data_IF_464976160159
#
_entry.id   IF_464976160159
#
_cell.length_a   1.000
_cell.length_b   1.000
_cell.length_c   1.000
_cell.angle_alpha   90.00
_cell.angle_beta   90.00
_cell.angle_gamma   90.00
#
_symmetry.space_group_name_H-M   'P 1'
#
loop_
_entity.id
_entity.type
_entity.pdbx_description
1 polymer ?
#
# COMPACT_ATOMS: atom_id res chain seq x y z
N UNK A 1 -30.20 -32.35 -56.58
CA UNK A 1 -29.40 -31.96 -56.49
C UNK A 1 -29.47 -30.70 -55.54
N UNK A 2 -29.94 -30.29 -54.03
CA UNK A 2 -30.27 -29.26 -53.30
C UNK A 2 -29.01 -28.90 -52.64
N UNK A 3 -28.84 -27.55 -52.52
CA UNK A 3 -27.55 -26.90 -52.27
C UNK A 3 -28.05 -25.83 -50.91
N UNK A 4 -27.51 -26.71 -49.82
CA UNK A 4 -28.12 -25.61 -48.49
C UNK A 4 -26.63 -25.08 -48.46
N UNK A 5 -27.15 -23.75 -48.41
CA UNK A 5 -25.85 -22.57 -47.71
C UNK A 5 -26.24 -22.56 -46.43
N UNK A 6 -25.63 -22.84 -45.57
CA UNK A 6 -25.22 -22.84 -43.98
C UNK A 6 -25.13 -21.19 -44.02
N UNK A 7 -25.99 -20.06 -43.23
CA UNK A 7 -25.64 -18.96 -42.73
C UNK A 7 -25.11 -19.33 -41.22
N UNK A 8 -23.81 -18.99 -41.13
CA UNK A 8 -23.71 -18.76 -39.48
C UNK A 8 -23.80 -17.49 -39.46
N UNK A 9 -24.99 -17.11 -38.53
CA UNK A 9 -25.27 -15.82 -37.54
C UNK A 9 -24.08 -15.96 -36.92
N UNK A 10 -23.11 -14.44 -37.09
CA UNK A 10 -22.26 -13.98 -35.72
C UNK A 10 -22.57 -13.25 -35.00
N UNK A 11 -23.65 -13.70 -33.70
CA UNK A 11 -24.20 -12.68 -33.02
C UNK A 11 -22.87 -11.81 -32.09
N UNK A 12 -23.45 -10.61 -32.47
CA UNK A 12 -22.21 -9.95 -31.97
C UNK A 12 -22.86 -9.30 -30.13
N UNK A 13 -22.78 -10.22 -29.50
CA UNK A 13 -23.01 -9.52 -27.81
C UNK A 13 -21.65 -8.40 -27.43
N UNK A 14 -22.74 -7.45 -27.66
CA UNK A 14 -22.17 -6.12 -27.10
C UNK A 14 -22.58 -6.47 -25.98
N UNK A 15 -21.59 -6.68 -25.07
CA UNK A 15 -21.09 -6.42 -23.45
C UNK A 15 -21.03 -4.49 -23.53
N UNK A 16 -22.21 -4.40 -23.08
CA UNK A 16 -22.24 -2.59 -22.34
C UNK A 16 -21.79 -2.65 -21.14
N UNK A 17 -20.65 -2.55 -21.10
CA UNK A 17 -19.80 -2.50 -19.86
C UNK A 17 -20.07 -0.93 -19.68
N UNK A 18 -20.87 -0.48 -18.19
CA UNK A 18 -21.11 0.70 -18.06
C UNK A 18 -19.81 0.80 -16.97
N UNK A 19 -18.98 0.63 -17.12
CA UNK A 19 -17.93 0.84 -16.28
C UNK A 19 -17.55 2.62 -16.28
N UNK A 20 -17.65 3.18 -15.12
CA UNK A 20 -16.60 4.70 -15.19
C UNK A 20 -15.16 4.08 -15.24
N UNK A 21 -14.90 4.31 -16.23
CA UNK A 21 -13.85 4.36 -17.36
C UNK A 21 -12.84 5.46 -16.78
N UNK A 22 -12.77 5.57 -15.53
CA UNK A 22 -11.11 6.50 -15.14
C UNK A 22 -10.06 6.22 -15.53
N UNK A 23 -9.73 5.37 -16.99
CA UNK A 23 -8.65 4.78 -17.06
C UNK A 23 -8.09 5.93 -17.77
N UNK A 24 -6.69 6.42 -17.84
CA UNK A 24 -5.57 7.44 -18.46
C UNK A 24 -4.52 7.38 -19.13
N UNK A 25 -4.48 7.77 -20.19
CA UNK A 25 -3.06 7.81 -20.93
C UNK A 25 -1.70 8.07 -19.60
N UNK A 26 -1.15 7.65 -19.17
CA UNK A 26 -0.20 7.83 -18.23
C UNK A 26 1.16 9.03 -19.06
N UNK A 27 1.84 10.17 -18.57
CA UNK A 27 2.67 10.77 -18.76
C UNK A 27 3.59 9.75 -19.17
N UNK A 28 4.49 10.04 -20.42
CA UNK A 28 5.62 9.53 -20.64
C UNK A 28 6.65 9.11 -19.58
N UNK A 29 7.39 10.05 -19.05
CA UNK A 29 8.16 9.79 -17.81
C UNK A 29 7.52 9.15 -16.80
N UNK A 30 6.37 9.08 -16.24
CA UNK A 30 5.42 8.05 -15.41
C UNK A 30 5.52 6.57 -15.59
N UNK A 31 5.19 6.32 -17.18
CA UNK A 31 5.41 5.01 -17.86
C UNK A 31 6.80 4.58 -17.91
N UNK A 32 7.54 5.40 -18.12
CA UNK A 32 9.24 5.04 -18.27
C UNK A 32 9.61 4.53 -16.73
N UNK A 33 9.44 5.25 -16.05
CA UNK A 33 9.61 4.74 -14.89
C UNK A 33 8.81 3.72 -13.95
N UNK A 34 7.37 3.08 -14.61
CA UNK A 34 7.15 1.83 -13.72
C UNK A 34 7.90 1.06 -14.86
N UNK A 35 7.65 1.29 -15.97
CA UNK A 35 8.44 0.19 -17.11
C UNK A 35 9.66 -0.49 -16.49
N UNK A 36 10.72 0.67 -16.12
CA UNK A 36 11.48 0.30 -15.69
C UNK A 36 12.33 -0.78 -14.08
N UNK A 37 11.06 0.08 -13.47
CA UNK A 37 10.51 -0.71 -12.25
C UNK A 37 9.90 -2.12 -12.27
N UNK A 38 9.23 -2.28 -13.08
CA UNK A 38 8.59 -3.20 -13.13
C UNK A 38 8.75 -4.11 -14.49
N UNK A 39 9.85 -4.36 -15.21
CA UNK A 39 10.31 -4.41 -16.56
C UNK A 39 9.49 -5.75 -17.01
N UNK A 40 8.50 -6.67 -16.11
CA UNK A 40 8.26 -8.14 -16.15
C UNK A 40 6.25 -7.80 -15.87
N UNK A 41 6.28 -6.73 -15.99
CA UNK A 41 4.84 -6.20 -15.26
C UNK A 41 3.54 -6.65 -16.73
N UNK A 42 2.55 -7.22 -16.62
CA UNK A 42 1.49 -7.43 -17.73
C UNK A 42 -0.25 -6.88 -16.81
N UNK A 43 -0.81 -7.18 -17.77
CA UNK A 43 -2.08 -6.29 -17.83
C UNK A 43 -2.31 -5.01 -17.41
N UNK A 44 -0.99 -4.19 -17.54
CA UNK A 44 -1.08 -2.97 -17.24
C UNK A 44 -2.15 -2.11 -17.64
N UNK A 45 -2.99 -1.38 -16.28
CA UNK A 45 -3.80 -0.34 -16.54
C UNK A 45 -3.41 0.92 -15.84
N UNK A 46 -3.91 1.88 -16.33
CA UNK A 46 -3.54 3.09 -15.32
C UNK A 46 -5.02 4.25 -15.59
N UNK A 47 -4.90 4.80 -13.68
CA UNK A 47 -5.69 5.37 -13.00
C UNK A 47 -5.25 6.92 -12.77
N UNK A 48 -6.08 7.42 -12.17
CA UNK A 48 -5.67 8.84 -11.76
C UNK A 48 -6.24 9.50 -10.75
N UNK A 49 -5.36 9.61 -9.76
CA UNK A 49 -6.20 9.65 -8.30
C UNK A 49 -5.72 10.66 -7.69
N UNK A 50 -6.41 11.80 -7.27
CA UNK A 50 -5.96 13.01 -7.10
C UNK A 50 -4.39 14.07 -8.05
N UNK A 51 -3.38 13.95 -7.38
CA UNK A 51 -2.10 13.94 -8.07
C UNK A 51 -0.95 13.09 -8.79
N UNK A 52 -1.82 11.68 -8.28
CA UNK A 52 -1.52 10.56 -8.67
C UNK A 52 -1.59 9.52 -9.96
N UNK A 53 -0.35 9.12 -10.82
CA UNK A 53 -0.69 8.25 -11.92
C UNK A 53 -0.63 6.86 -11.48
N UNK A 54 -1.39 6.14 -11.16
CA UNK A 54 -1.47 4.75 -10.37
C UNK A 54 -1.60 3.76 -11.60
N UNK A 55 -0.35 2.73 -12.04
CA UNK A 55 -0.25 2.01 -12.31
C UNK A 55 -0.96 0.51 -11.79
N UNK A 56 -1.93 -0.12 -11.89
CA UNK A 56 -2.53 -1.67 -11.64
C UNK A 56 -1.87 -2.61 -12.80
N UNK A 57 -1.48 -3.14 -12.03
CA UNK A 57 -0.47 -4.93 -13.02
C UNK A 57 -0.39 -5.86 -12.27
N UNK A 58 0.17 -6.86 -13.13
CA UNK A 58 0.53 -7.80 -12.71
C UNK A 58 1.52 -8.57 -12.31
N UNK A 59 2.68 -8.73 -11.69
CA UNK A 59 3.87 -8.98 -11.44
C UNK A 59 4.22 -10.54 -10.71
N UNK A 60 4.69 -11.06 -11.41
CA UNK A 60 4.80 -12.36 -10.64
C UNK A 60 3.68 -13.13 -9.89
N UNK A 61 3.08 -13.17 -11.02
CA UNK A 61 1.70 -13.84 -10.52
C UNK A 61 1.13 -13.16 -9.19
N UNK A 62 1.35 -11.89 -8.67
CA UNK A 62 0.66 -11.10 -7.88
C UNK A 62 0.12 -9.91 -8.53
N UNK A 63 -0.88 -9.55 -7.50
CA UNK A 63 -1.69 -8.17 -8.48
C UNK A 63 -0.67 -7.01 -7.76
N UNK A 64 -0.49 -5.75 -8.21
CA UNK A 64 0.12 -4.80 -7.56
C UNK A 64 -0.32 -3.69 -8.00
N UNK A 65 -0.63 -2.48 -7.02
CA UNK A 65 -0.54 -0.94 -7.51
C UNK A 65 0.73 0.03 -7.25
N UNK A 66 1.30 0.97 -8.32
CA UNK A 66 2.24 1.15 -8.04
C UNK A 66 1.84 3.11 -8.36
N UNK A 67 2.18 4.01 -7.32
CA UNK A 67 2.13 5.23 -7.71
C UNK A 67 2.91 5.98 -7.96
N UNK A 68 2.71 7.30 -9.13
CA UNK A 68 4.03 7.97 -9.78
C UNK A 68 3.53 9.07 -9.82
N UNK A 69 4.24 10.17 -9.64
CA UNK A 69 3.68 11.87 -10.05
C UNK A 69 3.84 11.75 -11.49
N UNK A 70 3.57 12.72 -12.10
CA UNK A 70 3.60 13.25 -13.56
C UNK A 70 4.68 13.11 -14.05
N UNK A 71 5.88 13.21 -13.28
CA UNK A 71 7.31 13.44 -13.35
C UNK A 71 8.18 12.19 -13.47
N UNK A 72 7.52 11.16 -13.09
CA UNK A 72 7.73 9.63 -12.72
C UNK A 72 8.35 9.62 -11.53
N UNK A 73 8.34 10.50 -10.74
CA UNK A 73 8.69 10.09 -9.30
C UNK A 73 7.48 9.00 -8.62
N UNK A 74 7.64 7.97 -8.25
CA UNK A 74 7.42 6.72 -7.36
C UNK A 74 7.47 7.33 -6.22
N UNK A 75 6.38 6.93 -5.31
CA UNK A 75 5.73 6.92 -4.34
C UNK A 75 5.92 5.75 -3.48
N UNK A 76 4.97 5.04 -3.74
CA UNK A 76 3.77 3.49 -3.35
C UNK A 76 4.08 2.53 -3.64
N UNK A 77 4.38 1.28 -3.66
CA UNK A 77 3.57 -0.26 -4.45
C UNK A 77 3.03 -0.68 -3.29
N UNK A 78 1.93 -0.99 -3.47
CA UNK A 78 1.06 -2.27 -2.84
C UNK A 78 1.23 -3.30 -3.96
N UNK A 79 1.29 -4.46 -2.87
CA UNK A 79 1.37 -5.79 -3.76
C UNK A 79 0.63 -6.64 -2.92
N UNK A 80 -0.50 -7.31 -3.05
CA UNK A 80 -1.49 -8.07 -2.91
C UNK A 80 -0.52 -9.61 -2.92
N UNK A 81 -0.45 -10.31 -1.57
CA UNK A 81 -0.12 -11.40 -1.15
C UNK A 81 -1.34 -12.21 -0.77
N UNK A 82 -1.28 -13.45 -1.93
CA UNK A 82 -2.32 -14.65 -1.85
C UNK A 82 -1.96 -15.67 -0.56
N UNK A 83 -1.25 -15.47 0.22
CA UNK A 83 -0.64 -16.43 0.75
C UNK A 83 -0.02 -16.29 2.09
N UNK A 84 -0.04 -16.71 3.58
CA UNK A 84 0.44 -15.79 4.51
C UNK A 84 2.16 -16.61 4.26
N UNK A 85 2.43 -17.71 3.89
CA UNK A 85 3.51 -18.07 3.08
C UNK A 85 4.25 -17.32 2.76
N UNK A 86 3.91 -16.75 2.19
CA UNK A 86 4.97 -15.23 1.42
C UNK A 86 5.07 -13.91 2.24
N UNK A 87 4.68 -14.23 3.54
CA UNK A 87 5.38 -12.99 5.00
C UNK A 87 6.34 -13.32 4.92
N UNK A 88 7.11 -12.73 5.80
CA UNK A 88 8.32 -12.93 6.44
C UNK A 88 8.23 -13.67 8.17
N UNK A 89 9.38 -14.75 7.80
CA UNK A 89 9.05 -15.85 8.54
C UNK A 89 8.95 -15.13 10.04
N UNK A 90 9.23 -13.76 10.19
CA UNK A 90 9.19 -13.31 11.72
C UNK A 90 7.97 -12.76 11.81
N UNK A 91 7.21 -12.10 10.44
CA UNK A 91 5.60 -12.15 10.70
C UNK A 91 4.85 -13.16 10.82
N UNK A 92 4.91 -14.13 10.14
CA UNK A 92 4.50 -15.21 10.53
C UNK A 92 4.54 -15.97 12.17
N UNK A 93 5.69 -15.37 12.53
CA UNK A 93 5.99 -15.99 14.30
C UNK A 93 4.60 -15.04 14.75
N UNK A 94 5.27 -13.69 14.16
CA UNK A 94 4.43 -12.71 15.51
C UNK A 94 2.83 -12.89 15.27
N UNK A 95 2.40 -12.75 13.79
CA UNK A 95 0.57 -13.01 13.81
C UNK A 95 0.57 -14.32 14.57
N UNK A 96 0.94 -15.77 14.66
CA UNK A 96 0.61 -16.74 15.08
C UNK A 96 0.46 -16.56 16.71
N UNK A 97 1.66 -15.68 17.27
CA UNK A 97 1.69 -15.65 18.95
C UNK A 97 0.96 -14.33 19.45
N UNK A 98 0.26 -13.42 18.28
CA UNK A 98 -0.58 -12.77 18.64
C UNK A 98 -1.85 -12.70 18.98
N UNK A 99 -2.81 -11.91 19.78
CA UNK A 99 -4.51 -12.10 19.71
C UNK A 99 -4.95 -12.81 18.91
N UNK A 100 -4.66 -12.38 17.71
CA UNK A 100 -4.94 -12.25 16.41
C UNK A 100 -4.91 -13.86 15.61
N UNK A 101 -3.73 -14.37 16.01
CA UNK A 101 -3.61 -15.70 15.78
C UNK A 101 -4.85 -16.64 15.41
N UNK A 102 -6.42 -16.88 15.73
CA UNK A 102 -7.19 -17.53 15.75
C UNK A 102 -8.32 -16.68 14.40
N UNK A 103 -8.11 -15.53 14.46
CA UNK A 103 -9.20 -14.57 13.43
C UNK A 103 -8.69 -14.68 11.92
N UNK A 104 -10.04 -14.51 11.41
CA UNK A 104 -9.98 -15.17 9.67
C UNK A 104 -8.55 -13.93 9.31
N UNK A 105 -7.84 -14.25 7.97
CA UNK A 105 -7.26 -13.23 7.38
C UNK A 105 -8.07 -13.24 5.89
N UNK A 106 -8.64 -11.83 5.84
CA UNK A 106 -9.19 -11.72 4.56
C UNK A 106 -8.44 -11.26 3.56
N UNK A 107 -7.17 -10.47 3.75
CA UNK A 107 -6.33 -9.70 3.15
C UNK A 107 -5.00 -9.78 3.59
N UNK A 108 -3.90 -9.61 2.58
CA UNK A 108 -2.06 -9.52 3.07
C UNK A 108 -2.23 -8.57 2.34
N UNK A 109 -1.35 -7.47 2.89
CA UNK A 109 -0.56 -6.22 1.71
C UNK A 109 1.14 -6.55 1.79
N UNK A 110 1.84 -6.30 0.75
CA UNK A 110 2.90 -5.45 1.55
C UNK A 110 3.11 -4.12 0.47
N UNK A 111 3.55 -3.44 1.61
CA UNK A 111 3.57 -2.36 0.65
C UNK A 111 4.79 -1.28 1.43
N UNK A 112 5.78 -0.97 0.29
CA UNK A 112 6.70 -0.32 -0.45
C UNK A 112 6.62 0.83 -0.79
N UNK A 113 7.17 1.93 0.38
CA UNK A 113 7.60 3.39 0.18
C UNK A 113 8.38 3.78 -0.25
N UNK A 114 8.43 5.44 -0.56
CA UNK A 114 9.51 5.74 -0.67
C UNK A 114 10.20 6.29 0.37
N UNK A 115 11.72 5.98 1.00
CA UNK A 115 12.08 6.53 2.12
C UNK A 115 11.80 6.28 3.78
N UNK A 116 10.82 5.03 3.63
CA UNK A 116 10.35 4.20 4.94
C UNK A 116 11.00 2.50 4.23
N UNK A 117 10.73 1.60 5.62
CA UNK A 117 10.64 0.39 5.21
C UNK A 117 9.64 -0.01 4.58
N UNK A 118 9.90 -0.89 4.51
CA UNK A 118 8.61 -2.06 3.90
C UNK A 118 7.77 -3.01 4.91
N UNK A 119 6.26 -2.33 4.80
CA UNK A 119 5.80 -3.21 5.88
C UNK A 119 4.35 -4.23 5.54
N UNK A 120 3.87 -4.72 5.65
CA UNK A 120 3.13 -5.59 5.77
C UNK A 120 1.71 -5.81 6.94
N UNK A 121 0.59 -5.32 6.29
CA UNK A 121 -0.63 -5.08 6.52
C UNK A 121 -1.33 -6.70 6.20
N UNK A 122 -2.11 -6.98 7.22
CA UNK A 122 -2.80 -8.19 7.44
C UNK A 122 -4.14 -7.77 8.16
N UNK A 123 -5.37 -7.70 6.94
CA UNK A 123 -6.63 -7.27 7.75
C UNK A 123 -7.00 -9.25 8.12
N UNK A 124 -7.74 -8.93 9.05
CA UNK A 124 -8.55 -9.64 9.84
C UNK A 124 -9.23 -9.89 10.53
N UNK A 125 -10.12 -10.39 10.16
CA UNK A 125 -11.78 -10.25 10.72
C UNK A 125 -12.75 -11.33 11.71
N UNK A 126 -12.73 -10.80 12.81
CA UNK A 126 -13.72 -12.00 13.43
C UNK A 126 -14.90 -11.58 14.24
N UNK A 127 -16.05 -12.31 13.76
CA UNK A 127 -17.77 -11.57 13.94
C UNK A 127 -18.17 -10.38 13.49
N UNK A 128 -18.16 -9.43 14.32
CA UNK A 128 -18.00 -7.81 13.50
C UNK A 128 -17.01 -7.06 13.89
N UNK A 129 -15.66 -7.68 13.87
CA UNK A 129 -14.60 -6.79 14.02
C UNK A 129 -13.32 -7.10 12.84
N UNK A 130 -13.11 -5.58 12.27
CA UNK A 130 -12.22 -5.51 11.44
C UNK A 130 -11.09 -5.03 11.57
N UNK A 131 -9.79 -5.28 11.64
CA UNK A 131 -8.56 -4.88 11.73
C UNK A 131 -7.32 -5.12 11.11
N UNK A 132 -6.71 -4.08 10.67
CA UNK A 132 -5.68 -4.07 9.98
C UNK A 132 -4.47 -3.81 10.88
N UNK A 133 -3.70 -5.01 10.77
CA UNK A 133 -2.29 -5.55 11.47
C UNK A 133 -1.34 -4.92 10.49
N UNK A 134 -0.60 -3.70 11.09
CA UNK A 134 0.91 -3.63 10.71
C UNK A 134 1.82 -3.91 10.79
N UNK A 135 2.71 -4.93 10.19
CA UNK A 135 4.20 -5.49 10.85
C UNK A 135 4.80 -4.91 9.57
N UNK A 136 6.40 -4.60 10.40
CA UNK A 136 7.63 -4.15 10.00
C UNK A 136 8.13 -5.89 9.59
N UNK A 137 9.29 -5.61 8.42
CA UNK A 137 9.26 -7.45 8.19
C UNK A 137 10.47 -8.46 8.87
N UNK A 138 10.77 -7.61 10.51
CA UNK A 138 11.11 -8.30 11.70
C UNK A 138 9.90 -8.89 12.36
N UNK A 139 8.75 -8.62 12.21
CA UNK A 139 7.61 -9.58 12.89
C UNK A 139 6.91 -7.89 13.91
N UNK A 140 7.65 -6.71 13.92
CA UNK A 140 7.28 -5.64 14.89
C UNK A 140 5.70 -5.86 14.51
N UNK A 141 4.85 -5.39 15.85
CA UNK A 141 3.63 -5.19 15.39
C UNK A 141 3.64 -3.19 15.50
N UNK A 142 3.26 -2.68 14.32
CA UNK A 142 3.91 -1.04 14.57
C UNK A 142 2.30 -0.34 15.18
N UNK A 143 1.46 -0.72 14.22
CA UNK A 143 -0.15 -0.24 14.38
C UNK A 143 -1.41 -1.43 14.34
N UNK A 144 -2.16 -1.20 15.13
CA UNK A 144 -3.67 -1.76 14.83
C UNK A 144 -4.45 -0.73 14.75
N UNK A 145 -5.05 -1.10 13.08
CA UNK A 145 -6.39 0.01 13.02
C UNK A 145 -7.46 -1.05 13.02
N UNK A 146 -7.95 -0.02 13.05
CA UNK A 146 -10.08 -0.34 12.64
C UNK A 146 -10.45 -0.08 11.73
N UNK A 147 -11.06 -1.33 10.87
CA UNK A 147 -11.40 -0.77 9.84
C UNK A 147 -12.67 -1.02 9.92
N UNK A 148 -13.22 0.42 9.35
CA UNK A 148 -14.23 1.01 9.71
C UNK A 148 -14.97 1.29 8.00
N UNK A 149 -14.10 1.05 7.07
CA UNK A 149 -15.14 1.44 5.47
C UNK A 149 -15.22 0.26 4.80
N UNK A 150 -15.81 0.00 3.98
CA UNK A 150 -15.83 -1.29 2.95
C UNK A 150 -15.09 -0.69 1.93
N UNK A 151 -14.23 0.13 1.80
CA UNK A 151 -13.37 1.19 0.47
C UNK A 151 -11.97 0.63 0.96
N UNK A 152 -11.75 -1.12 0.49
CA UNK A 152 -10.54 -1.33 0.87
C UNK A 152 -9.27 -0.49 0.24
N UNK A 153 -9.83 0.74 -0.30
CA UNK A 153 -8.03 1.38 -1.36
C UNK A 153 -7.62 3.08 -0.33
N UNK A 154 -8.66 3.52 0.65
CA UNK A 154 -8.59 4.61 0.85
C UNK A 154 -7.29 4.85 1.59
N UNK A 155 -6.62 3.81 2.70
CA UNK A 155 -6.01 3.85 3.84
C UNK A 155 -4.34 3.77 3.26
N UNK A 156 -4.01 3.21 2.29
CA UNK A 156 -2.79 3.51 1.62
C UNK A 156 -2.38 4.90 0.82
N UNK A 157 -3.14 5.66 0.77
CA UNK A 157 -2.31 6.89 0.00
C UNK A 157 -1.20 6.97 -0.22
N UNK A 158 -0.19 7.27 -0.64
CA UNK A 158 1.23 8.09 -0.44
C UNK A 158 0.91 9.02 0.58
N UNK A 159 1.42 9.76 1.55
CA UNK A 159 1.84 10.72 1.92
C UNK A 159 2.47 11.50 0.98
N UNK A 160 2.11 12.46 0.21
CA UNK A 160 2.50 13.39 -0.44
C UNK A 160 3.74 14.29 -0.29
N UNK A 161 4.08 14.39 1.27
CA UNK A 161 5.19 14.62 1.69
C UNK A 161 6.11 13.97 2.06
N UNK A 162 7.17 14.14 1.53
CA UNK A 162 8.60 13.52 2.11
C UNK A 162 8.83 14.30 3.75
N UNK A 163 9.20 13.46 4.80
CA UNK A 163 9.68 13.83 5.57
C UNK A 163 10.46 15.16 5.77
N UNK A 164 10.38 16.18 6.27
CA UNK A 164 11.43 17.17 6.54
C UNK A 164 13.04 17.10 6.82
N UNK A 165 14.25 17.13 6.26
CA UNK A 165 15.20 16.70 6.44
C UNK A 165 14.90 17.20 8.11
N UNK A 166 14.69 18.44 8.58
CA UNK A 166 15.14 18.57 10.12
C UNK A 166 14.26 17.84 10.77
N UNK A 167 12.98 17.16 10.57
CA UNK A 167 12.44 16.08 11.34
C UNK A 167 12.94 15.27 11.37
N UNK A 168 13.43 14.48 10.41
CA UNK A 168 13.87 13.53 10.09
C UNK A 168 15.46 13.28 10.92
N UNK A 169 16.41 14.73 10.92
CA UNK A 169 17.40 14.74 11.60
C UNK A 169 17.19 14.69 13.14
N UNK A 170 16.00 15.79 13.82
CA UNK A 170 15.55 15.35 15.11
C UNK A 170 15.63 13.85 15.20
N UNK A 171 14.62 12.98 14.41
CA UNK A 171 14.05 11.95 15.35
C UNK A 171 15.39 11.11 15.48
N UNK A 172 16.80 10.91 14.25
CA UNK A 172 18.15 10.15 14.16
C UNK A 172 19.00 10.48 15.54
N UNK A 173 18.86 11.68 15.87
CA UNK A 173 19.16 12.35 17.24
C UNK A 173 18.78 11.79 18.34
N UNK A 174 17.46 12.07 18.49
CA UNK A 174 16.70 11.38 20.07
C UNK A 174 16.21 10.10 19.50
N UNK A 175 16.54 9.48 19.08
CA UNK A 175 16.17 7.98 18.44
C UNK A 175 17.06 7.49 17.60
N UNK A 176 18.53 7.16 18.18
CA UNK A 176 19.56 6.56 17.44
C UNK A 176 19.15 5.62 16.65
N UNK A 177 19.69 5.02 15.35
CA UNK A 177 19.06 3.77 14.53
C UNK A 177 17.81 3.30 14.78
N UNK A 178 16.77 4.50 14.62
CA UNK A 178 15.61 4.02 14.55
C UNK A 178 15.28 4.05 12.81
N UNK A 179 14.26 3.23 12.36
CA UNK A 179 13.82 2.94 11.43
C UNK A 179 12.40 3.58 11.30
N UNK A 180 12.19 4.06 10.25
CA UNK A 180 10.72 4.92 9.90
C UNK A 180 10.03 4.12 9.02
N UNK A 181 8.75 4.35 9.34
CA UNK A 181 7.91 3.36 8.56
C UNK A 181 6.25 3.93 8.17
N UNK A 182 6.05 4.90 8.95
CA UNK A 182 4.85 5.92 8.22
C UNK A 182 5.66 7.61 8.53
N UNK A 183 4.89 7.83 7.57
CA UNK A 183 4.54 9.93 8.08
C UNK A 183 3.22 10.31 7.59
N UNK A 184 2.47 10.19 8.38
CA UNK A 184 1.24 11.09 7.92
C UNK A 184 1.25 12.79 8.50
N UNK A 185 0.66 13.35 7.68
CA UNK A 185 0.41 14.65 7.46
C UNK A 185 -1.12 14.95 8.05
N UNK A 186 -1.56 15.42 9.02
CA UNK A 186 -3.10 15.86 9.44
C UNK A 186 -3.24 17.02 10.48
N UNK A 187 -3.93 17.77 10.07
CA UNK A 187 -4.35 18.48 10.79
C UNK A 187 -3.24 19.54 10.78
N UNK A 188 -2.59 20.14 10.46
CA UNK A 188 -1.01 20.93 10.57
C UNK A 188 -0.42 20.25 11.73
N UNK A 189 -0.62 18.63 11.92
CA UNK A 189 0.62 17.58 12.57
C UNK A 189 1.68 17.02 11.71
N UNK A 190 2.35 16.52 11.73
CA UNK A 190 3.20 15.09 10.94
C UNK A 190 3.66 14.48 12.23
N UNK A 191 3.18 13.05 12.36
CA UNK A 191 2.92 12.10 13.00
C UNK A 191 4.01 10.98 11.93
N UNK A 192 5.00 10.37 12.93
CA UNK A 192 6.13 9.54 12.70
C UNK A 192 6.36 8.46 13.50
N UNK A 193 5.51 7.24 12.39
CA UNK A 193 6.16 5.89 13.27
C UNK A 193 7.27 5.82 13.01
N UNK A 194 7.93 5.10 14.19
CA UNK A 194 9.17 4.91 14.20
C UNK A 194 9.35 2.90 14.95
N UNK A 195 10.38 2.33 14.34
CA UNK A 195 10.84 1.23 15.16
C UNK A 195 12.38 1.91 16.24
N UNK A 196 11.89 1.61 17.31
CA UNK A 196 13.57 1.94 18.27
C UNK A 196 13.51 0.90 19.13
N UNK A 197 14.40 0.18 19.35
CA UNK A 197 14.87 -0.76 20.47
C UNK A 197 13.73 -1.80 20.59
N UNK A 198 13.34 -2.32 19.25
CA UNK A 198 12.40 -3.13 18.57
C UNK A 198 10.76 -2.92 19.24
N UNK A 199 10.69 -1.82 19.35
CA UNK A 199 9.81 -0.73 19.68
C UNK A 199 8.84 -0.23 18.84
N UNK A 200 7.54 -0.10 18.39
CA UNK A 200 6.91 0.94 17.85
C UNK A 200 6.65 1.93 18.70
N UNK A 201 6.89 3.58 18.07
CA UNK A 201 6.76 4.89 19.15
C UNK A 201 6.36 5.78 17.76
N UNK A 202 5.54 6.44 18.01
CA UNK A 202 5.03 7.80 17.05
C UNK A 202 5.34 8.81 17.78
N UNK A 203 6.28 9.48 17.16
CA UNK A 203 6.86 10.80 17.40
C UNK A 203 5.92 12.27 16.42
N UNK A 204 5.42 12.68 17.53
CA UNK A 204 4.32 13.75 16.60
C UNK A 204 4.94 15.33 16.97
N UNK A 205 4.95 15.82 15.85
CA UNK A 205 5.49 17.21 15.62
C UNK A 205 4.30 18.02 15.38
N UNK A 206 4.30 19.97 15.48
CA UNK A 206 3.37 20.94 14.91
C UNK A 206 3.38 21.25 13.40
N UNK A 207 3.13 22.08 13.22
CA UNK A 207 3.24 22.28 11.78
C UNK A 207 4.28 23.00 12.03
N UNK A 208 5.08 23.86 12.51
CA UNK A 208 6.48 24.73 12.58
C UNK A 208 7.67 23.52 12.70
N UNK A 209 7.49 22.23 12.80
CA UNK A 209 8.31 21.17 12.77
C UNK A 209 8.91 20.93 14.39
N UNK A 210 8.07 21.37 15.24
CA UNK A 210 8.50 21.44 16.93
C UNK A 210 8.23 20.21 17.08
N UNK A 211 8.73 19.47 18.30
CA UNK A 211 8.27 18.05 19.00
C UNK A 211 7.38 18.54 19.67
N UNK A 212 6.30 17.94 19.91
CA UNK A 212 5.46 18.00 20.95
C UNK A 212 5.43 16.96 21.62
N UNK A 213 5.23 15.63 21.59
CA UNK A 213 5.66 14.62 22.42
C UNK A 213 5.49 13.09 21.66
N UNK A 214 5.73 11.71 22.50
CA UNK A 214 6.12 10.72 22.00
C UNK A 214 5.16 9.57 22.46
N UNK A 215 4.10 8.77 21.78
CA UNK A 215 3.33 7.74 21.81
C UNK A 215 4.68 6.36 21.90
N UNK A 216 4.06 5.27 22.67
CA UNK A 216 4.93 4.25 23.14
C UNK A 216 3.27 3.20 23.03
N UNK A 217 3.94 1.96 21.93
CA UNK A 217 2.48 1.36 21.77
C UNK A 217 3.35 -0.37 22.29
#
# INVERSE_FOLDING_TARGET
>A
MNLYALFFGLALFGFCSCDNDDSVTPDPQARQAFESKYPNATQVEWEKKNNYLIAEFIDNQLDGKAWFDATGQWYMTETELTHTSQLPEDVQKALANSEYAQWYIDDIDRLERNGTETIYVIEVKKDKQEYDLYYSADGILVKVQADLTDDDYENYLPDASELPASLRQFIQNKYPNSRIIETETEHNRTEVDIIHENRSKEVIFDASGDWLNTHYD
#
